data_IF_427225286470
#
_entry.id   IF_427225286470
#
_cell.length_a   1.000
_cell.length_b   1.000
_cell.length_c   1.000
_cell.angle_alpha   90.00
_cell.angle_beta   90.00
_cell.angle_gamma   90.00
#
_symmetry.space_group_name_H-M   'P 1'
#
loop_
_entity.id
_entity.type
_entity.pdbx_description
1 polymer ?
#
# COMPACT_ATOMS: atom_id res chain seq x y z
N UNK A 1 8.44 -29.93 23.49
CA UNK A 1 6.59 -29.28 22.86
C UNK A 1 7.83 -28.06 22.00
N UNK A 2 7.04 -28.29 20.55
CA UNK A 2 7.77 -27.13 19.77
C UNK A 2 6.51 -25.66 20.27
N UNK A 3 6.95 -24.18 20.34
CA UNK A 3 6.38 -23.35 20.38
C UNK A 3 5.67 -22.64 18.81
N UNK A 4 4.90 -22.17 18.72
CA UNK A 4 4.95 -21.02 17.37
C UNK A 4 3.84 -19.86 18.16
N UNK A 5 4.49 -18.64 17.69
CA UNK A 5 3.69 -17.66 18.57
C UNK A 5 2.66 -17.04 17.81
N UNK A 6 1.17 -17.15 18.05
CA UNK A 6 0.07 -16.46 17.62
C UNK A 6 -0.09 -15.28 17.67
N UNK A 7 -0.50 -14.21 16.38
CA UNK A 7 -0.99 -12.85 16.12
C UNK A 7 -1.88 -12.99 17.38
N UNK A 8 -2.18 -11.88 18.31
CA UNK A 8 -2.98 -11.84 19.15
C UNK A 8 -3.53 -9.68 19.14
N UNK A 9 -4.04 -9.44 18.02
CA UNK A 9 -4.24 -7.69 18.27
C UNK A 9 -3.09 -7.47 17.55
N UNK A 10 -2.72 -6.28 19.07
CA UNK A 10 -1.15 -6.15 18.42
C UNK A 10 0.03 -6.85 19.23
N UNK A 11 -0.58 -7.95 20.19
CA UNK A 11 0.53 -8.87 20.36
C UNK A 11 0.84 -10.20 20.12
N UNK A 12 1.20 -10.40 20.79
CA UNK A 12 1.71 -12.69 20.35
C UNK A 12 1.69 -13.15 21.22
N UNK A 13 0.86 -14.66 21.44
CA UNK A 13 0.84 -14.91 22.39
C UNK A 13 1.61 -17.21 22.36
N UNK A 14 2.67 -16.84 22.69
CA UNK A 14 3.20 -18.41 22.78
C UNK A 14 2.14 -19.62 22.80
N UNK A 15 2.22 -20.56 22.12
CA UNK A 15 1.79 -21.54 21.79
C UNK A 15 2.15 -23.15 21.68
N UNK A 16 2.13 -23.45 23.03
CA UNK A 16 2.93 -24.96 23.24
C UNK A 16 2.14 -26.36 22.18
N UNK A 17 2.58 -26.85 21.31
CA UNK A 17 1.88 -28.12 21.03
C UNK A 17 2.66 -29.29 20.72
N UNK A 18 2.21 -30.27 20.92
CA UNK A 18 2.60 -31.54 20.98
C UNK A 18 2.44 -31.63 19.70
N UNK A 19 3.85 -32.25 18.58
CA UNK A 19 4.06 -32.54 16.89
C UNK A 19 3.24 -33.61 16.58
N UNK A 20 3.17 -34.90 17.53
CA UNK A 20 2.20 -35.98 17.10
C UNK A 20 0.83 -35.87 17.01
N UNK A 21 0.22 -34.31 17.57
CA UNK A 21 -1.10 -34.34 17.65
C UNK A 21 -1.85 -33.19 16.53
N UNK A 22 -0.66 -32.22 16.11
CA UNK A 22 -0.82 -31.02 15.48
C UNK A 22 0.18 -31.09 14.49
N UNK A 23 -0.46 -30.38 13.27
CA UNK A 23 0.52 -30.27 11.80
C UNK A 23 0.37 -28.64 11.99
N UNK A 24 1.40 -27.84 11.82
CA UNK A 24 1.13 -26.34 11.04
C UNK A 24 1.15 -26.39 9.86
N UNK A 25 0.03 -25.54 9.27
CA UNK A 25 -0.36 -25.41 7.88
C UNK A 25 0.15 -23.74 7.83
N UNK A 26 0.38 -23.23 6.56
CA UNK A 26 0.86 -22.05 6.39
C UNK A 26 2.11 -21.56 6.84
N UNK A 27 3.28 -21.92 7.17
CA UNK A 27 4.50 -22.02 7.44
C UNK A 27 4.77 -21.51 6.12
N UNK A 28 4.71 -20.31 5.63
CA UNK A 28 5.38 -19.69 4.46
C UNK A 28 6.62 -18.63 4.74
N UNK A 29 7.50 -18.63 4.40
CA UNK A 29 8.65 -17.89 4.02
C UNK A 29 7.96 -16.93 3.25
N UNK A 30 8.00 -15.67 4.11
CA UNK A 30 7.46 -14.33 3.71
C UNK A 30 8.32 -13.99 2.49
N UNK A 31 7.29 -13.90 1.34
CA UNK A 31 8.60 -12.99 0.54
C UNK A 31 9.30 -11.77 0.86
N UNK A 32 10.09 -11.48 0.74
CA UNK A 32 10.28 -9.65 1.63
C UNK A 32 9.84 -8.69 0.62
N UNK A 33 9.49 -7.53 1.50
CA UNK A 33 9.01 -6.41 0.92
C UNK A 33 9.60 -5.79 -0.01
N UNK A 34 9.03 -5.22 -0.98
CA UNK A 34 9.82 -4.55 -2.00
C UNK A 34 10.36 -3.36 -1.86
N UNK A 35 11.81 -3.04 -2.13
CA UNK A 35 12.47 -1.67 -1.88
C UNK A 35 11.60 -0.77 -2.86
N UNK A 36 11.75 0.65 -2.49
CA UNK A 36 11.63 2.16 -3.44
C UNK A 36 11.85 1.48 -5.00
N UNK A 37 12.90 0.97 -4.83
CA UNK A 37 14.28 0.96 -6.61
C UNK A 37 13.00 -0.25 -7.09
N UNK A 38 12.70 -1.40 -6.72
CA UNK A 38 12.04 -2.58 -7.24
C UNK A 38 10.71 -2.35 -7.62
N UNK A 39 10.20 -0.79 -6.69
CA UNK A 39 8.78 -0.73 -6.94
C UNK A 39 8.79 0.23 -8.02
N UNK A 40 9.92 1.33 -8.57
CA UNK A 40 10.18 1.84 -9.50
C UNK A 40 10.69 1.19 -10.70
N UNK A 41 11.13 -0.03 -10.70
CA UNK A 41 11.48 -0.84 -11.81
C UNK A 41 10.24 -1.51 -12.47
N UNK A 42 9.06 -1.89 -11.27
CA UNK A 42 8.38 -2.07 -11.75
C UNK A 42 7.11 -1.11 -12.88
N UNK A 43 7.51 -0.14 -12.09
CA UNK A 43 6.31 1.23 -12.45
C UNK A 43 7.24 1.77 -14.19
N UNK A 44 8.24 1.58 -14.15
CA UNK A 44 9.23 1.29 -15.74
C UNK A 44 8.79 1.02 -16.85
N UNK A 45 8.65 -0.71 -16.17
CA UNK A 45 7.96 -1.60 -17.18
C UNK A 45 7.00 -2.41 -16.90
N UNK A 46 5.77 -1.27 -17.77
CA UNK A 46 4.48 -1.48 -17.31
C UNK A 46 4.08 -2.62 -18.59
N UNK A 47 2.84 -3.28 -18.02
CA UNK A 47 2.83 -5.17 -18.30
C UNK A 47 1.59 -4.52 -18.93
N UNK A 48 1.08 -4.84 -20.33
CA UNK A 48 0.71 -4.33 -21.25
C UNK A 48 -0.04 -2.94 -21.64
N UNK A 49 0.93 -2.21 -20.93
CA UNK A 49 0.34 -0.74 -21.25
C UNK A 49 1.39 0.36 -21.34
N UNK A 50 1.13 1.59 -21.98
CA UNK A 50 1.96 3.07 -21.60
C UNK A 50 2.72 2.64 -20.38
N UNK A 51 3.95 3.65 -20.02
CA UNK A 51 4.59 4.43 -19.10
C UNK A 51 3.53 5.22 -18.84
N UNK A 52 3.42 5.72 -17.43
CA UNK A 52 2.40 6.73 -17.14
C UNK A 52 2.98 7.89 -17.70
N UNK A 53 3.84 8.25 -17.35
CA UNK A 53 4.01 9.89 -18.24
C UNK A 53 3.90 9.45 -19.69
N UNK A 54 3.54 9.00 -20.56
CA UNK A 54 3.09 8.82 -21.98
C UNK A 54 1.02 8.73 -21.76
N UNK A 55 0.59 8.17 -20.51
CA UNK A 55 -0.91 8.07 -20.64
C UNK A 55 -1.49 9.54 -19.97
N UNK A 56 -0.46 10.55 -18.84
CA UNK A 56 -0.83 11.72 -18.75
C UNK A 56 0.10 13.22 -19.23
N UNK A 57 -0.94 13.80 -19.42
CA UNK A 57 -0.24 15.26 -20.17
C UNK A 57 -0.71 15.97 -18.81
N UNK A 58 0.60 17.25 -18.96
CA UNK A 58 0.45 18.41 -18.30
C UNK A 58 -1.07 18.69 -18.69
N UNK A 59 -1.46 19.39 -17.35
CA UNK A 59 -2.55 19.88 -17.60
C UNK A 59 -4.14 19.32 -17.52
N UNK A 60 -3.99 17.91 -17.26
CA UNK A 60 -5.05 16.77 -16.75
C UNK A 60 -4.85 16.59 -15.17
N UNK A 61 -6.37 16.33 -15.07
CA UNK A 61 -6.26 15.91 -13.60
C UNK A 61 -6.30 14.07 -13.46
N UNK A 62 -5.70 14.25 -11.91
CA UNK A 62 -5.77 12.41 -11.70
C UNK A 62 -6.48 12.02 -10.86
N UNK A 63 -7.36 11.35 -10.71
CA UNK A 63 -7.74 10.72 -9.50
C UNK A 63 -6.80 8.96 -9.52
N UNK A 64 -6.42 9.31 -7.70
CA UNK A 64 -5.71 8.02 -7.27
C UNK A 64 -6.62 7.41 -6.57
N UNK A 65 -7.22 5.99 -7.07
CA UNK A 65 -7.96 5.29 -6.00
C UNK A 65 -6.76 4.55 -4.98
N UNK A 66 -7.25 4.59 -3.17
CA UNK A 66 -6.58 3.88 -2.35
C UNK A 66 -7.71 2.84 -1.64
N UNK A 67 -6.98 1.82 -1.32
CA UNK A 67 -7.50 1.31 -0.69
C UNK A 67 -8.34 1.77 0.56
N UNK A 68 -8.52 1.43 1.78
CA UNK A 68 -9.08 1.75 3.11
C UNK A 68 -8.25 0.84 4.27
N UNK A 69 -8.36 0.94 5.71
CA UNK A 69 -7.80 0.65 6.70
C UNK A 69 -7.70 -0.78 6.64
N UNK A 70 -8.52 -1.77 6.37
CA UNK A 70 -8.51 -2.89 6.29
C UNK A 70 -7.84 -3.73 5.27
N UNK A 71 -7.14 -3.15 4.42
CA UNK A 71 -5.78 -3.70 3.57
C UNK A 71 -4.19 -3.15 3.87
N UNK A 72 -3.46 -4.17 4.14
CA UNK A 72 -1.92 -4.28 3.94
C UNK A 72 -1.77 -4.29 2.48
N UNK A 73 -1.31 -2.81 1.94
CA UNK A 73 -0.74 -3.17 0.68
C UNK A 73 0.34 -1.60 1.02
N UNK A 74 0.73 -1.71 1.55
CA UNK A 74 2.10 -0.59 1.89
C UNK A 74 1.48 0.76 1.15
N UNK A 75 0.18 1.40 1.06
CA UNK A 75 -0.06 2.09 -0.02
C UNK A 75 0.13 3.62 0.06
N UNK A 76 1.22 4.15 1.39
CA UNK A 76 1.89 4.74 1.49
C UNK A 76 3.43 5.10 0.73
N UNK A 77 3.93 3.92 0.41
CA UNK A 77 5.20 3.70 0.05
C UNK A 77 4.56 3.94 -1.83
N UNK A 78 4.11 3.22 -2.29
CA UNK A 78 3.40 2.98 -3.80
C UNK A 78 3.00 4.22 -4.17
N UNK A 79 1.67 5.19 -3.61
CA UNK A 79 1.61 6.44 -3.66
C UNK A 79 3.12 7.75 -4.08
N UNK A 80 3.37 7.53 -2.68
CA UNK A 80 4.89 8.49 -3.11
C UNK A 80 5.46 8.44 -4.27
N UNK A 81 5.90 7.13 -4.69
CA UNK A 81 6.25 7.35 -6.00
C UNK A 81 5.62 7.93 -6.97
N UNK A 82 4.60 7.23 -6.86
CA UNK A 82 3.66 7.41 -8.47
C UNK A 82 3.12 8.79 -8.22
N UNK A 83 3.24 9.62 -7.27
CA UNK A 83 2.96 11.05 -7.28
C UNK A 83 4.46 11.59 -7.43
N UNK A 84 4.97 11.25 -7.04
CA UNK A 84 6.46 12.44 -7.67
C UNK A 84 6.61 11.52 -9.30
N UNK A 85 6.39 10.94 -9.73
CA UNK A 85 6.27 10.74 -11.29
C UNK A 85 5.78 11.68 -12.32
N UNK A 86 4.54 11.53 -11.42
CA UNK A 86 3.37 12.70 -12.04
C UNK A 86 3.46 13.96 -11.82
N UNK A 87 4.37 14.33 -10.96
CA UNK A 87 4.63 15.54 -10.68
C UNK A 87 6.15 16.11 -11.37
N UNK A 88 6.99 15.43 -11.67
CA UNK A 88 7.97 15.37 -12.33
C UNK A 88 7.66 14.70 -14.45
N UNK A 89 6.49 14.95 -14.27
CA UNK A 89 5.60 14.62 -15.52
C UNK A 89 4.44 15.74 -15.70
N UNK A 90 4.74 17.06 -14.98
CA UNK A 90 4.32 18.28 -15.04
C UNK A 90 3.42 18.51 -14.66
N UNK A 91 2.27 17.12 -14.11
CA UNK A 91 1.18 17.18 -13.31
C UNK A 91 1.32 17.97 -11.77
N UNK A 92 0.67 19.00 -11.82
CA UNK A 92 0.44 19.75 -10.45
C UNK A 92 0.02 19.02 -9.46
N UNK A 93 0.37 19.44 -7.93
CA UNK A 93 -0.54 19.18 -7.03
C UNK A 93 -1.76 19.08 -6.58
N UNK A 94 -2.13 20.07 -7.13
CA UNK A 94 -3.78 20.40 -7.42
C UNK A 94 -4.72 19.77 -8.55
N UNK A 95 -3.71 19.46 -9.28
CA UNK A 95 -4.81 18.15 -10.60
C UNK A 95 -4.42 16.92 -9.95
N UNK A 96 -3.73 16.35 -8.69
CA UNK A 96 -4.03 15.48 -8.12
C UNK A 96 -5.22 15.40 -6.81
N UNK A 97 -5.72 14.01 -6.98
CA UNK A 97 -6.95 13.96 -5.96
C UNK A 97 -6.83 12.28 -5.31
N UNK A 98 -7.25 12.30 -4.57
CA UNK A 98 -7.13 11.13 -3.91
C UNK A 98 -8.65 10.55 -3.37
N UNK A 99 -9.34 9.07 -3.55
CA UNK A 99 -10.18 8.68 -3.08
C UNK A 99 -9.79 7.19 -2.39
N UNK A 100 -10.78 6.72 -1.11
CA UNK A 100 -10.70 6.00 -0.66
C UNK A 100 -11.75 4.73 -0.90
N UNK A 101 -11.38 3.63 -1.69
CA UNK A 101 -12.35 2.66 -1.98
C UNK A 101 -12.63 1.75 -0.74
N UNK A 102 -13.55 2.69 0.13
CA UNK A 102 -14.45 1.86 1.37
C UNK A 102 -15.48 0.73 1.10
N UNK A 103 -15.94 0.56 0.00
CA UNK A 103 -17.20 -0.26 -0.93
C UNK A 103 -18.12 0.04 0.35
N UNK A 104 -18.55 -0.99 1.14
CA UNK A 104 -19.56 -1.08 2.25
C UNK A 104 -19.05 -0.47 3.34
N UNK A 105 -17.78 -0.95 3.85
CA UNK A 105 -17.63 -0.52 4.81
C UNK A 105 -17.23 1.35 5.25
N UNK A 106 -17.05 1.49 6.63
CA UNK A 106 -17.31 2.80 7.06
C UNK A 106 -16.07 3.58 6.54
N UNK A 107 -16.68 4.73 6.49
CA UNK A 107 -15.62 6.01 6.28
C UNK A 107 -14.10 5.78 7.01
N UNK A 108 -13.02 6.10 6.26
CA UNK A 108 -12.07 6.70 6.95
C UNK A 108 -11.67 7.21 7.63
N UNK A 109 -11.13 7.29 8.97
CA UNK A 109 -10.77 7.89 9.47
C UNK A 109 -9.47 8.96 9.35
N UNK A 110 -9.11 10.43 9.91
CA UNK A 110 -7.93 10.18 9.91
C UNK A 110 -6.80 10.44 10.32
N UNK A 111 -6.59 9.67 11.28
CA UNK A 111 -5.53 8.69 11.73
C UNK A 111 -5.46 7.57 10.52
N UNK A 112 -6.13 6.91 10.34
CA UNK A 112 -6.49 5.62 9.42
C UNK A 112 -5.65 6.62 7.46
N UNK A 113 -6.35 7.69 7.48
CA UNK A 113 -5.86 8.53 6.47
C UNK A 113 -4.60 9.36 6.29
N UNK A 114 -3.48 9.17 7.76
CA UNK A 114 -2.35 9.74 7.71
C UNK A 114 -1.46 8.40 7.40
N UNK A 115 -2.08 7.12 8.28
CA UNK A 115 -1.11 6.02 8.31
C UNK A 115 -1.20 5.20 6.42
N UNK A 116 -1.94 5.44 6.00
CA UNK A 116 -2.71 4.74 4.76
C UNK A 116 -1.65 5.36 3.61
N UNK A 117 -1.68 7.24 3.99
CA UNK A 117 -1.40 8.02 2.39
C UNK A 117 0.54 8.64 2.88
N UNK A 118 0.89 8.97 4.04
CA UNK A 118 1.55 9.15 4.80
C UNK A 118 1.17 10.67 5.11
N UNK A 119 1.90 11.54 6.24
CA UNK A 119 1.93 12.90 6.59
C UNK A 119 2.37 13.52 4.83
N UNK A 120 3.54 13.21 4.21
CA UNK A 120 3.05 14.31 2.98
C UNK A 120 2.71 14.32 1.94
N UNK A 121 1.92 13.10 1.70
CA UNK A 121 0.62 13.17 0.64
C UNK A 121 -0.47 13.69 1.43
N UNK A 122 -1.09 13.28 2.47
CA UNK A 122 -2.00 13.97 3.35
C UNK A 122 -2.15 15.09 3.52
N UNK A 123 -0.96 15.95 3.77
CA UNK A 123 -1.20 17.50 3.47
C UNK A 123 -0.64 18.00 2.04
N UNK A 124 -0.23 17.47 1.35
CA UNK A 124 -0.01 18.40 -0.47
C UNK A 124 -1.48 17.58 -1.72
N UNK A 125 -1.92 16.84 -0.91
CA UNK A 125 -2.83 15.96 -2.01
C UNK A 125 -4.06 16.01 -1.52
N UNK A 126 -5.27 16.43 -2.56
CA UNK A 126 -6.54 16.62 -1.79
C UNK A 126 -7.30 15.20 -1.83
#
# INVERSE_FOLDING_TARGET
>A
MPEILLKYGKSQIPFQYGENRFEILGSTVGASPLSDAEISERLDNPIDSKPLEEIVNPGETVLIVVPDATRQTACGQIVNLLVRRLIANGTTPFEISIIFATGIHRHVTEAEKQIILTPFIAQRIK
#
